data_IF_031384196801
#
_entry.id   IF_031384196801
#
_cell.length_a   1.000
_cell.length_b   1.000
_cell.length_c   1.000
_cell.angle_alpha   90.00
_cell.angle_beta   90.00
_cell.angle_gamma   90.00
#
_symmetry.space_group_name_H-M   'P 1'
#
loop_
_entity.id
_entity.type
_entity.pdbx_description
1 polymer ?
#
# COMPACT_ATOMS: atom_id res chain seq x y z
N UNK A 1 28.40 15.66 20.96
CA UNK A 1 27.25 15.71 21.40
C UNK A 1 26.35 14.80 20.54
N UNK A 2 25.91 14.59 20.00
CA UNK A 2 25.15 13.60 19.44
C UNK A 2 24.58 14.74 18.54
N UNK A 3 24.40 15.01 17.53
CA UNK A 3 23.46 15.43 16.42
C UNK A 3 21.99 15.15 16.27
N UNK A 4 21.36 15.85 17.43
CA UNK A 4 19.58 15.18 16.97
C UNK A 4 19.47 15.29 15.88
N UNK A 5 18.78 13.88 15.91
CA UNK A 5 18.47 14.24 13.85
C UNK A 5 17.70 15.19 13.53
N UNK A 6 17.63 15.28 12.23
CA UNK A 6 16.11 16.36 11.78
C UNK A 6 15.00 16.08 11.72
N UNK A 7 14.59 14.55 11.81
CA UNK A 7 13.44 13.79 12.41
C UNK A 7 13.10 14.24 13.95
N UNK A 8 14.02 14.81 15.20
CA UNK A 8 13.59 15.07 16.36
C UNK A 8 13.20 16.72 16.20
N UNK A 9 13.44 17.51 15.35
CA UNK A 9 13.10 18.86 15.15
C UNK A 9 12.16 18.88 14.72
N UNK A 10 11.60 18.35 13.39
CA UNK A 10 10.35 18.45 12.35
C UNK A 10 9.41 18.22 12.94
N UNK A 11 9.32 16.96 13.73
CA UNK A 11 8.33 16.60 14.55
C UNK A 11 7.55 17.05 15.58
N UNK A 12 8.12 17.81 16.38
CA UNK A 12 7.62 18.55 17.78
C UNK A 12 7.24 19.87 17.28
N UNK A 13 7.66 20.86 16.33
CA UNK A 13 7.83 22.17 15.95
C UNK A 13 6.40 22.50 14.83
N UNK A 14 6.08 21.76 14.10
CA UNK A 14 5.40 22.42 13.12
C UNK A 14 3.93 22.38 12.52
N UNK A 15 3.73 21.26 13.84
CA UNK A 15 2.13 20.87 14.04
C UNK A 15 1.35 21.40 15.21
N UNK A 16 1.78 23.00 14.91
CA UNK A 16 1.01 23.76 16.04
C UNK A 16 -0.60 24.04 16.02
N UNK A 17 -0.88 24.31 14.47
CA UNK A 17 -1.89 24.70 13.29
C UNK A 17 -2.71 23.56 13.04
N UNK A 18 -4.02 23.37 13.96
CA UNK A 18 -5.91 23.54 13.68
C UNK A 18 -5.72 22.06 14.24
N UNK A 19 -6.67 21.16 14.70
CA UNK A 19 -7.11 19.91 14.52
C UNK A 19 -7.96 20.16 13.28
N UNK A 20 -7.67 19.59 12.34
CA UNK A 20 -8.80 18.79 11.34
C UNK A 20 -9.44 17.61 11.76
N UNK A 21 -10.12 17.77 13.07
CA UNK A 21 -10.87 16.85 13.01
C UNK A 21 -11.59 15.94 11.71
N UNK A 22 -11.21 15.63 10.75
CA UNK A 22 -12.07 14.88 9.32
C UNK A 22 -13.00 14.47 10.40
N UNK A 23 -14.49 15.15 9.76
CA UNK A 23 -15.88 14.66 10.02
C UNK A 23 -16.02 13.25 9.74
N UNK A 24 -16.21 12.37 10.92
CA UNK A 24 -17.04 10.64 10.25
C UNK A 24 -18.13 11.03 9.59
N UNK A 25 -17.51 10.31 8.48
CA UNK A 25 -18.51 10.79 7.46
C UNK A 25 -18.21 10.56 5.68
N UNK A 26 -18.78 11.32 5.03
CA UNK A 26 -18.24 11.33 3.06
C UNK A 26 -16.66 12.10 3.24
N UNK A 27 -15.51 11.53 3.27
CA UNK A 27 -14.46 12.49 3.16
C UNK A 27 -14.29 13.10 2.00
N UNK A 28 -15.01 12.74 1.10
CA UNK A 28 -14.77 13.40 -0.51
C UNK A 28 -15.27 14.39 -0.53
N UNK A 29 -16.84 14.56 0.30
CA UNK A 29 -17.75 15.95 0.38
C UNK A 29 -16.49 16.76 0.96
N UNK A 30 -15.91 16.91 1.95
CA UNK A 30 -15.53 17.38 3.04
C UNK A 30 -13.45 17.60 2.64
N UNK A 31 -12.46 16.93 1.91
CA UNK A 31 -11.71 17.16 1.58
C UNK A 31 -11.58 18.32 0.64
N UNK A 32 -10.86 19.24 0.49
CA UNK A 32 -10.82 20.52 -0.48
C UNK A 32 -10.58 19.83 -1.65
N UNK A 33 -11.16 20.65 -2.66
CA UNK A 33 -11.31 20.47 -3.79
C UNK A 33 -9.89 20.83 -4.48
N UNK A 34 -9.10 21.29 -4.11
CA UNK A 34 -7.51 21.68 -4.18
C UNK A 34 -6.30 21.14 -3.63
N UNK A 35 -6.88 19.98 -3.17
CA UNK A 35 -6.08 19.35 -1.99
C UNK A 35 -4.73 18.78 -2.74
N UNK A 36 -5.12 18.71 -3.99
CA UNK A 36 -3.59 18.15 -4.54
C UNK A 36 -2.76 19.50 -4.98
N UNK A 37 -3.28 20.98 -4.92
CA UNK A 37 -2.70 21.82 -5.14
C UNK A 37 -1.75 22.72 -3.60
N UNK A 38 -2.12 21.89 -2.81
CA UNK A 38 -1.99 22.16 -1.54
C UNK A 38 -0.27 22.17 -1.15
N UNK A 39 0.50 23.23 -0.78
CA UNK A 39 1.97 23.39 -0.56
C UNK A 39 1.91 21.91 0.62
N UNK A 40 3.47 21.40 0.65
CA UNK A 40 3.86 20.31 1.73
C UNK A 40 3.64 20.45 3.46
N UNK A 41 4.25 21.59 3.57
CA UNK A 41 4.11 22.70 5.31
C UNK A 41 5.19 22.36 5.89
N UNK A 42 6.20 21.71 5.23
CA UNK A 42 7.51 21.44 6.33
C UNK A 42 8.39 22.89 6.17
N UNK A 43 8.34 23.23 7.28
CA UNK A 43 9.82 24.18 7.23
C UNK A 43 11.14 23.59 7.58
N UNK A 44 11.74 23.73 6.59
CA UNK A 44 13.33 23.23 7.05
C UNK A 44 14.54 24.06 6.73
N UNK A 45 15.16 24.04 7.61
CA UNK A 45 16.46 24.38 7.77
C UNK A 45 17.12 24.35 6.65
N UNK A 46 18.19 25.63 5.83
CA UNK A 46 18.69 25.56 4.32
C UNK A 46 19.58 24.50 4.02
N UNK A 47 20.53 23.50 4.98
CA UNK A 47 20.88 22.29 4.84
C UNK A 47 20.03 21.38 4.69
N UNK A 48 18.87 21.03 5.42
CA UNK A 48 17.92 19.93 5.08
C UNK A 48 17.16 19.67 4.10
N UNK A 49 16.67 21.54 3.97
CA UNK A 49 16.16 21.95 2.61
C UNK A 49 17.07 21.01 1.06
N UNK A 50 18.81 21.57 1.63
CA UNK A 50 19.45 21.39 -0.01
C UNK A 50 19.39 19.69 0.13
N UNK A 51 19.83 19.17 1.10
CA UNK A 51 19.60 17.64 1.26
C UNK A 51 18.03 16.43 0.55
N UNK A 52 17.21 17.27 0.64
CA UNK A 52 15.73 16.92 0.71
C UNK A 52 15.12 17.26 -0.46
N UNK A 53 15.64 18.60 -1.40
CA UNK A 53 15.69 18.52 -2.45
C UNK A 53 16.25 17.92 -3.84
N UNK A 54 17.73 18.19 -2.93
CA UNK A 54 18.69 17.08 -3.83
C UNK A 54 18.36 15.87 -4.14
N UNK A 55 17.21 15.16 -3.36
CA UNK A 55 17.02 13.89 -3.41
C UNK A 55 15.73 14.00 -4.70
N UNK A 56 14.71 14.90 -4.25
CA UNK A 56 13.40 15.10 -5.15
C UNK A 56 13.17 15.30 -6.37
N UNK A 57 14.86 15.75 -6.81
CA UNK A 57 14.63 15.49 -8.61
C UNK A 57 14.67 14.26 -9.15
N UNK A 58 14.64 13.42 -8.62
CA UNK A 58 14.91 11.82 -8.76
C UNK A 58 13.27 11.40 -8.73
N UNK A 59 12.44 11.88 -8.18
CA UNK A 59 11.05 11.51 -7.70
C UNK A 59 10.76 12.77 -8.93
N UNK A 60 10.88 13.67 -9.45
CA UNK A 60 10.24 14.56 -10.45
C UNK A 60 10.47 13.95 -11.48
N UNK A 61 11.85 13.23 -12.11
CA UNK A 61 12.12 12.38 -13.19
C UNK A 61 11.21 11.27 -13.20
N UNK A 62 10.72 10.46 -12.17
CA UNK A 62 9.71 9.17 -12.04
C UNK A 62 9.06 9.83 -12.38
N UNK A 63 8.32 10.48 -11.85
CA UNK A 63 6.66 11.23 -11.62
C UNK A 63 6.52 11.92 -13.39
N UNK A 64 7.24 12.25 -13.48
CA UNK A 64 7.14 12.73 -15.22
C UNK A 64 6.72 11.52 -16.29
N UNK A 65 7.80 10.45 -15.81
CA UNK A 65 8.03 9.33 -16.17
C UNK A 65 6.53 8.27 -16.64
N UNK A 66 6.47 8.20 -15.23
CA UNK A 66 4.89 7.27 -14.62
C UNK A 66 3.91 8.20 -15.03
N UNK A 67 3.78 9.97 -14.85
CA UNK A 67 3.03 9.89 -15.36
C UNK A 67 2.54 9.97 -16.84
N UNK A 68 3.72 9.60 -17.71
CA UNK A 68 3.66 9.76 -19.40
C UNK A 68 2.86 7.87 -19.38
N UNK A 69 3.28 6.65 -18.54
CA UNK A 69 2.86 6.17 -18.82
C UNK A 69 1.82 5.75 -18.53
N UNK A 70 0.73 6.14 -17.40
CA UNK A 70 0.06 6.43 -17.16
C UNK A 70 -1.28 7.18 -18.07
N UNK A 71 -0.61 7.96 -18.47
CA UNK A 71 -1.27 8.78 -19.95
C UNK A 71 -1.95 8.03 -20.52
N UNK A 72 -0.89 7.28 -20.85
CA UNK A 72 -1.06 6.32 -22.56
C UNK A 72 -1.74 4.74 -21.73
N UNK A 73 -2.54 4.84 -20.57
CA UNK A 73 -2.91 3.63 -20.31
C UNK A 73 -4.64 4.22 -19.67
N UNK A 74 -4.63 5.28 -19.35
CA UNK A 74 -5.84 5.61 -18.80
C UNK A 74 -6.88 6.05 -19.90
N UNK A 75 -7.82 5.07 -19.56
CA UNK A 75 -9.05 5.62 -20.33
C UNK A 75 -9.66 6.53 -20.33
N UNK A 76 -9.44 7.63 -21.06
CA UNK A 76 -10.27 8.72 -20.85
C UNK A 76 -11.10 8.31 -21.85
N UNK A 77 -12.59 8.78 -21.22
CA UNK A 77 -13.73 8.11 -21.59
C UNK A 77 -14.45 8.47 -23.08
N UNK A 78 -13.90 8.88 -23.47
CA UNK A 78 -13.64 9.58 -24.89
C UNK A 78 -12.75 9.15 -26.03
N UNK A 79 -11.36 8.73 -25.65
CA UNK A 79 -10.82 8.23 -26.93
C UNK A 79 -10.30 6.81 -26.67
N UNK A 80 -10.04 6.32 -27.69
CA UNK A 80 -10.14 4.95 -27.61
C UNK A 80 -8.46 4.10 -27.20
N UNK A 81 -8.99 3.55 -25.70
CA UNK A 81 -7.45 3.41 -25.56
C UNK A 81 -6.82 2.63 -26.34
N UNK A 82 -5.37 2.79 -26.70
CA UNK A 82 -4.44 2.10 -27.41
C UNK A 82 -4.11 0.93 -26.85
N UNK A 83 -4.81 -0.50 -25.91
CA UNK A 83 -4.84 -1.39 -25.76
C UNK A 83 -6.51 -2.14 -26.21
N UNK A 84 -6.27 -3.02 -27.15
CA UNK A 84 -7.16 -3.71 -28.18
C UNK A 84 -8.52 -4.05 -27.48
N UNK A 85 -8.12 -4.54 -25.79
CA UNK A 85 -9.17 -5.25 -25.14
C UNK A 85 -9.42 -4.30 -24.00
N UNK A 86 -9.10 -3.03 -23.73
CA UNK A 86 -9.99 -2.38 -22.55
C UNK A 86 -10.96 -2.02 -22.47
N UNK A 87 -11.47 -2.81 -21.15
CA UNK A 87 -12.53 -2.44 -20.62
C UNK A 87 -13.03 -0.75 -20.44
N UNK A 88 -14.26 0.07 -21.03
CA UNK A 88 -14.24 1.18 -20.85
C UNK A 88 -15.54 1.39 -20.04
N UNK A 89 -15.53 1.88 -18.85
CA UNK A 89 -16.36 2.47 -17.65
C UNK A 89 -17.66 3.18 -18.56
N UNK A 90 -18.91 2.44 -17.76
CA UNK A 90 -20.00 3.18 -17.99
C UNK A 90 -20.71 3.65 -16.60
N UNK A 91 -21.63 4.67 -16.82
CA UNK A 91 -22.12 5.59 -15.19
C UNK A 91 -22.66 4.41 -14.30
N UNK A 92 -23.15 3.21 -15.00
CA UNK A 92 -23.60 2.14 -14.35
C UNK A 92 -22.39 1.40 -13.59
N UNK A 93 -21.60 1.03 -13.98
CA UNK A 93 -20.07 0.89 -13.90
C UNK A 93 -19.95 1.69 -12.51
N UNK A 94 -20.04 3.04 -12.27
CA UNK A 94 -19.47 3.82 -11.32
C UNK A 94 -20.77 4.03 -10.21
N UNK A 95 -22.07 3.45 -10.58
CA UNK A 95 -23.04 4.03 -9.64
C UNK A 95 -22.61 2.40 -8.66
N UNK A 96 -22.23 1.14 -9.02
CA UNK A 96 -22.14 0.09 -8.47
C UNK A 96 -20.93 0.23 -7.00
N UNK A 97 -20.24 1.46 -7.06
CA UNK A 97 -19.12 1.39 -5.65
C UNK A 97 -20.24 3.07 -5.18
N UNK A 98 -20.73 3.90 -5.93
CA UNK A 98 -21.24 4.77 -5.13
C UNK A 98 -22.38 4.07 -4.00
N UNK A 99 -22.97 3.65 -4.90
CA UNK A 99 -23.84 2.63 -3.99
C UNK A 99 -23.51 2.25 -3.17
N UNK A 100 -22.81 1.62 -2.62
CA UNK A 100 -22.13 0.81 -1.48
C UNK A 100 -21.38 1.89 -0.56
N UNK A 101 -20.67 2.92 -0.65
CA UNK A 101 -20.87 4.19 0.31
C UNK A 101 -21.34 4.85 0.54
N UNK A 102 -22.40 4.95 -0.19
CA UNK A 102 -23.94 5.71 0.38
C UNK A 102 -24.46 4.74 1.35
N UNK A 103 -24.74 3.18 1.14
CA UNK A 103 -25.05 2.71 2.07
C UNK A 103 -24.60 2.06 3.45
N UNK A 104 -23.48 2.34 3.79
CA UNK A 104 -22.63 2.24 4.87
C UNK A 104 -21.06 2.52 4.76
N UNK A 105 -20.34 2.53 5.60
CA UNK A 105 -18.69 2.65 5.97
C UNK A 105 -18.24 1.11 5.90
N UNK A 106 -18.64 -0.41 5.83
CA UNK A 106 -18.34 -1.49 6.45
C UNK A 106 -17.66 -2.02 5.14
N UNK A 107 -16.35 -2.36 4.95
CA UNK A 107 -15.28 -2.59 4.48
C UNK A 107 -15.60 -4.25 3.54
N UNK A 108 -16.43 -4.75 4.32
CA UNK A 108 -16.36 -6.36 4.18
C UNK A 108 -17.51 -6.40 3.37
N UNK A 109 -18.57 -5.49 2.30
CA UNK A 109 -19.41 -5.47 1.72
C UNK A 109 -19.04 -5.04 0.38
N UNK A 110 -17.52 -4.60 0.38
CA UNK A 110 -16.82 -4.75 -0.68
C UNK A 110 -15.58 -5.76 -1.00
N UNK A 111 -15.03 -5.73 -0.07
CA UNK A 111 -13.31 -6.54 0.54
C UNK A 111 -13.89 -8.02 1.07
N UNK A 112 -14.70 -8.90 0.00
CA UNK A 112 -15.29 -10.00 1.03
C UNK A 112 -14.35 -11.04 1.28
N UNK A 113 -14.54 -12.00 2.37
CA UNK A 113 -13.72 -12.34 2.74
C UNK A 113 -13.37 -13.40 1.80
N UNK A 114 -12.21 -14.37 1.34
CA UNK A 114 -12.16 -15.19 0.81
C UNK A 114 -12.00 -16.72 0.91
N UNK A 115 -12.80 -17.44 0.08
CA UNK A 115 -12.67 -19.13 0.93
C UNK A 115 -11.78 -19.50 1.48
N UNK A 116 -12.03 -20.08 2.74
CA UNK A 116 -11.13 -20.62 3.73
C UNK A 116 -10.12 -21.70 2.95
N UNK A 117 -10.41 -22.49 1.98
CA UNK A 117 -10.05 -24.03 1.30
C UNK A 117 -9.66 -23.30 0.48
N UNK A 118 -8.72 -22.25 0.15
CA UNK A 118 -8.09 -21.68 -1.26
C UNK A 118 -6.48 -22.32 -0.70
N UNK A 119 -6.11 -22.95 -1.53
CA UNK A 119 -5.18 -23.70 -1.68
C UNK A 119 -4.07 -23.42 -1.95
N UNK A 120 -2.86 -23.17 -1.07
CA UNK A 120 -1.70 -22.31 -1.55
C UNK A 120 -0.27 -23.42 -1.46
N UNK A 121 0.10 -23.25 -2.80
CA UNK A 121 1.18 -24.44 -3.41
C UNK A 121 2.62 -23.04 -2.98
N UNK A 122 3.72 -23.81 -2.54
CA UNK A 122 5.02 -24.18 -2.06
C UNK A 122 5.94 -24.80 -3.56
N UNK A 123 6.66 -24.13 -4.29
CA UNK A 123 8.02 -24.02 -4.70
C UNK A 123 9.13 -23.80 -4.52
N UNK A 124 10.45 -24.61 -4.67
CA UNK A 124 11.96 -23.81 -3.83
C UNK A 124 11.97 -22.92 -5.63
N UNK A 125 12.29 -21.06 -4.65
CA UNK A 125 12.40 -19.89 -6.31
C UNK A 125 14.01 -20.26 -6.41
N UNK A 126 14.54 -20.26 -7.34
CA UNK A 126 15.92 -20.07 -8.04
C UNK A 126 16.33 -19.32 -7.67
N UNK A 127 16.38 -18.33 -7.17
CA UNK A 127 16.23 -16.91 -7.10
C UNK A 127 16.04 -15.92 -5.80
N UNK A 128 16.92 -16.04 -5.04
CA UNK A 128 16.78 -15.15 -4.08
C UNK A 128 17.83 -14.23 -3.37
N UNK A 129 18.09 -13.01 -3.12
CA UNK A 129 18.97 -12.30 -2.98
C UNK A 129 19.96 -12.52 -1.71
N UNK A 130 18.82 -12.94 -0.70
CA UNK A 130 19.61 -13.40 0.77
C UNK A 130 19.15 -15.20 0.97
N UNK A 131 19.78 -16.00 1.28
CA UNK A 131 19.56 -17.19 1.68
C UNK A 131 19.82 -16.98 3.05
N UNK A 132 18.48 -17.71 3.77
CA UNK A 132 18.69 -18.05 5.41
C UNK A 132 19.69 -19.26 5.63
N UNK A 133 20.39 -18.85 6.47
CA UNK A 133 21.30 -19.48 7.51
C UNK A 133 20.74 -21.08 8.17
N UNK A 134 19.36 -20.60 8.64
CA UNK A 134 18.91 -21.51 9.18
C UNK A 134 17.60 -20.85 8.97
N UNK A 135 17.05 -22.15 8.03
CA UNK A 135 15.34 -21.54 7.44
C UNK A 135 16.06 -22.10 5.85
N UNK A 136 14.59 -21.55 5.27
CA UNK A 136 14.46 -21.76 3.44
C UNK A 136 13.32 -20.75 2.99
N UNK A 137 14.03 -20.19 2.17
CA UNK A 137 13.50 -19.50 0.83
C UNK A 137 12.15 -20.38 0.17
N UNK A 138 10.96 -19.67 0.12
CA UNK A 138 9.58 -20.67 -0.62
C UNK A 138 9.25 -19.81 -1.37
N UNK A 139 9.26 -19.86 -2.74
CA UNK A 139 7.79 -19.41 -3.31
C UNK A 139 6.83 -19.93 -3.21
N UNK A 140 5.64 -19.35 -3.00
CA UNK A 140 4.05 -19.15 -3.23
C UNK A 140 3.48 -19.30 -4.33
N UNK A 141 2.05 -20.11 -4.54
CA UNK A 141 1.10 -19.41 -5.66
C UNK A 141 0.00 -19.73 -4.94
N UNK A 142 -1.09 -19.49 -5.41
CA UNK A 142 -2.38 -20.07 -5.75
C UNK A 142 -2.62 -19.13 -6.77
N UNK A 143 -4.16 -19.90 -6.65
CA UNK A 143 -5.11 -19.49 -7.68
C UNK A 143 -5.94 -18.39 -7.36
N UNK A 144 -6.39 -17.04 -7.85
CA UNK A 144 -6.84 -15.84 -6.80
C UNK A 144 -8.19 -16.22 -6.92
N UNK A 145 -9.02 -16.57 -5.45
CA UNK A 145 -10.44 -16.56 -5.73
C UNK A 145 -11.09 -15.34 -5.75
N UNK A 146 -10.35 -14.21 -6.42
CA UNK A 146 -11.23 -13.07 -6.73
C UNK A 146 -12.05 -13.08 -7.22
N UNK A 147 -13.25 -12.84 -7.49
CA UNK A 147 -14.53 -12.61 -8.38
C UNK A 147 -14.92 -10.95 -8.05
N UNK A 148 -14.96 -10.44 -9.16
CA UNK A 148 -15.11 -8.64 -9.54
C UNK A 148 -16.66 -8.42 -8.87
N UNK A 149 -16.42 -7.11 -8.10
CA UNK A 149 -17.63 -7.39 -7.58
C UNK A 149 -19.12 -6.60 -8.43
N UNK A 150 -18.37 -5.55 -9.51
CA UNK A 150 -19.05 -5.27 -10.83
C UNK A 150 -18.87 -6.16 -11.76
N UNK A 151 -19.85 -6.93 -11.78
CA UNK A 151 -20.26 -8.32 -12.75
C UNK A 151 -19.89 -8.05 -14.00
N UNK A 152 -19.81 -7.05 -14.33
CA UNK A 152 -19.19 -6.87 -16.08
C UNK A 152 -17.93 -6.83 -16.39
N UNK A 153 -17.30 -6.52 -15.32
CA UNK A 153 -16.01 -6.68 -15.51
C UNK A 153 -14.98 -8.54 -15.77
N UNK A 154 -16.41 -9.34 -15.01
CA UNK A 154 -16.14 -10.42 -15.28
C UNK A 154 -15.24 -11.29 -16.07
N UNK A 155 -15.40 -11.22 -17.33
CA UNK A 155 -15.32 -11.38 -18.43
C UNK A 155 -13.76 -10.94 -18.59
N UNK A 156 -13.48 -9.90 -18.52
CA UNK A 156 -12.43 -8.59 -18.11
C UNK A 156 -11.45 -9.71 -17.59
N UNK A 157 -11.29 -9.62 -15.98
CA UNK A 157 -10.67 -10.84 -15.21
C UNK A 157 -10.43 -12.20 -15.71
N UNK A 158 -11.72 -13.34 -16.29
CA UNK A 158 -11.53 -14.10 -16.37
C UNK A 158 -9.84 -14.27 -17.92
N UNK A 159 -10.15 -13.30 -18.80
CA UNK A 159 -8.88 -13.07 -19.33
C UNK A 159 -7.79 -12.95 -19.43
N UNK A 160 -7.77 -12.51 -17.48
CA UNK A 160 -6.10 -12.36 -17.27
C UNK A 160 -5.71 -13.91 -16.76
N UNK A 161 -4.72 -14.19 -17.52
CA UNK A 161 -4.24 -15.46 -17.11
C UNK A 161 -2.63 -15.58 -16.03
N UNK A 162 -2.37 -14.75 -16.19
CA UNK A 162 -0.93 -14.49 -15.22
C UNK A 162 -1.34 -14.07 -13.88
N UNK A 163 -2.23 -12.81 -13.84
CA UNK A 163 -2.73 -12.04 -13.01
C UNK A 163 -3.43 -13.39 -11.98
N UNK A 164 -4.43 -13.78 -12.87
CA UNK A 164 -5.10 -15.26 -11.56
C UNK A 164 -4.07 -15.80 -10.74
N UNK A 165 -2.97 -15.89 -10.80
CA UNK A 165 -2.40 -16.86 -9.85
C UNK A 165 -1.61 -15.93 -9.07
N UNK A 166 -1.87 -15.57 -7.82
CA UNK A 166 -1.24 -14.70 -6.79
C UNK A 166 -0.57 -15.45 -6.66
N UNK A 167 1.33 -14.92 -6.21
CA UNK A 167 2.58 -15.19 -5.64
C UNK A 167 3.03 -14.11 -4.80
N UNK A 168 3.81 -14.84 -3.73
CA UNK A 168 4.67 -14.13 -2.62
C UNK A 168 6.15 -15.23 -2.70
N UNK A 169 7.09 -14.74 -1.52
CA UNK A 169 8.25 -15.06 -1.57
C UNK A 169 8.55 -15.02 0.00
N UNK A 170 8.47 -16.26 0.66
CA UNK A 170 8.35 -16.49 2.43
C UNK A 170 9.66 -16.87 2.61
N UNK A 171 10.36 -16.40 3.20
CA UNK A 171 11.83 -16.77 4.02
C UNK A 171 10.74 -17.14 5.66
N UNK A 172 11.30 -18.50 5.89
CA UNK A 172 11.09 -18.77 7.52
C UNK A 172 11.72 -19.62 8.01
N UNK A 173 11.93 -19.40 9.11
CA UNK A 173 12.90 -20.40 9.70
C UNK A 173 12.80 -21.58 9.98
N UNK A 174 13.59 -22.45 10.33
CA UNK A 174 13.50 -24.21 10.48
C UNK A 174 13.18 -24.55 11.89
N UNK A 175 13.54 -23.98 12.45
CA UNK A 175 12.55 -23.53 13.95
C UNK A 175 11.28 -23.17 14.39
N UNK A 176 9.86 -23.05 14.05
CA UNK A 176 8.99 -21.79 14.34
C UNK A 176 7.84 -22.49 14.64
N UNK A 177 6.30 -21.71 14.40
CA UNK A 177 6.06 -20.83 13.96
C UNK A 177 6.56 -19.63 14.13
N UNK A 178 6.79 -18.55 13.45
CA UNK A 178 7.50 -16.99 14.39
C UNK A 178 6.79 -15.93 13.88
N UNK A 179 6.59 -14.98 14.64
CA UNK A 179 6.08 -13.65 14.43
C UNK A 179 6.64 -13.35 12.81
N UNK A 180 5.58 -13.05 11.64
CA UNK A 180 5.28 -13.05 10.67
C UNK A 180 5.33 -11.26 10.03
N UNK A 181 6.33 -10.58 9.77
CA UNK A 181 6.36 -9.82 8.73
C UNK A 181 6.17 -9.60 7.37
N UNK A 182 4.96 -9.33 7.43
CA UNK A 182 4.35 -9.39 5.21
C UNK A 182 4.63 -8.17 4.84
N UNK A 183 5.48 -7.96 3.95
CA UNK A 183 5.69 -6.76 3.18
C UNK A 183 5.04 -6.67 1.87
N UNK A 184 4.65 -5.43 1.14
CA UNK A 184 3.69 -5.32 0.27
C UNK A 184 4.66 -4.27 -0.73
N UNK A 185 4.94 -4.48 -2.21
CA UNK A 185 5.73 -3.50 -3.08
C UNK A 185 5.30 -2.31 -3.70
N UNK A 186 5.70 -1.30 -3.66
CA UNK A 186 4.92 -0.28 -4.43
C UNK A 186 4.76 -0.39 -6.45
N UNK A 187 4.25 0.45 -7.04
CA UNK A 187 3.79 0.78 -7.86
C UNK A 187 5.02 0.37 -9.17
N UNK A 188 5.21 -0.72 -9.65
CA UNK A 188 6.17 -0.74 -10.68
C UNK A 188 7.46 -1.38 -10.00
N UNK A 189 7.44 -1.45 -8.58
CA UNK A 189 8.64 -1.76 -7.92
C UNK A 189 8.71 -3.55 -7.77
N UNK A 190 8.36 -4.43 -8.42
CA UNK A 190 8.11 -5.81 -8.59
C UNK A 190 8.99 -6.70 -7.98
N UNK A 191 10.77 -6.35 -9.02
CA UNK A 191 11.62 -7.16 -8.67
C UNK A 191 11.99 -7.28 -7.12
N UNK A 192 11.77 -9.01 -6.84
CA UNK A 192 12.34 -9.10 -5.31
C UNK A 192 13.29 -8.19 -4.76
N UNK A 193 14.65 -8.79 -5.66
CA UNK A 193 15.70 -8.27 -4.98
C UNK A 193 15.85 -7.13 -4.67
N UNK A 194 15.15 -6.12 -5.55
CA UNK A 194 14.91 -4.68 -4.94
C UNK A 194 14.20 -4.54 -3.59
N UNK A 195 13.03 -5.33 -3.58
CA UNK A 195 12.27 -4.94 -2.52
C UNK A 195 12.73 -5.65 -0.93
N UNK A 196 13.88 -7.00 -1.37
CA UNK A 196 14.52 -7.43 -0.31
C UNK A 196 15.06 -6.32 0.34
N UNK A 197 15.91 -5.75 -0.41
CA UNK A 197 16.81 -4.85 0.05
C UNK A 197 16.05 -3.52 0.62
N UNK A 198 15.06 -2.94 -0.05
CA UNK A 198 14.50 -1.81 0.15
C UNK A 198 13.74 -1.64 1.39
N UNK A 199 12.94 -2.95 2.12
CA UNK A 199 12.54 -3.45 3.24
C UNK A 199 13.42 -3.67 4.46
N UNK A 200 14.17 -4.07 4.12
CA UNK A 200 15.94 -4.41 4.85
C UNK A 200 15.01 -5.66 5.25
N UNK A 201 14.38 -6.84 4.14
CA UNK A 201 14.06 -8.46 4.89
C UNK A 201 14.72 -9.52 5.80
N UNK A 202 16.08 -8.98 5.61
CA UNK A 202 17.25 -9.77 6.00
C UNK A 202 17.30 -9.96 7.19
N UNK A 203 17.16 -8.14 7.68
CA UNK A 203 17.77 -7.26 9.11
C UNK A 203 15.97 -8.04 9.64
N UNK A 204 15.55 -7.81 9.04
CA UNK A 204 14.05 -8.46 10.29
C UNK A 204 14.15 -9.82 10.20
N UNK A 205 14.33 -10.91 9.16
CA UNK A 205 14.94 -12.15 9.27
C UNK A 205 15.87 -12.26 10.72
N UNK A 206 16.85 -11.54 10.36
CA UNK A 206 17.77 -11.92 11.27
C UNK A 206 17.18 -11.68 12.91
N UNK A 207 16.76 -10.66 13.21
CA UNK A 207 15.91 -10.37 14.99
C UNK A 207 15.51 -11.78 14.67
N UNK A 208 14.83 -12.47 13.89
CA UNK A 208 14.29 -13.77 14.67
C UNK A 208 12.67 -13.79 14.12
N UNK A 209 12.20 -12.57 12.76
CA UNK A 209 11.06 -13.02 12.44
C UNK A 209 10.87 -13.80 11.10
N UNK A 210 9.75 -14.77 10.96
CA UNK A 210 9.75 -14.53 9.27
C UNK A 210 9.23 -13.95 8.60
N UNK A 211 9.18 -13.36 7.04
CA UNK A 211 9.54 -12.45 6.48
C UNK A 211 8.73 -13.08 5.02
N UNK A 212 7.50 -12.49 4.67
CA UNK A 212 6.80 -12.16 3.45
C UNK A 212 7.28 -11.16 2.37
N UNK A 213 7.19 -11.16 1.16
CA UNK A 213 6.95 -10.48 0.26
C UNK A 213 5.98 -11.24 -0.34
N UNK A 214 4.90 -10.46 -0.63
CA UNK A 214 3.59 -10.48 -1.96
C UNK A 214 4.08 -9.52 -2.88
N UNK A 215 3.34 -10.18 -4.09
CA UNK A 215 3.33 -9.88 -5.56
C UNK A 215 1.87 -9.00 -5.57
N UNK A 216 1.69 -7.43 -5.92
CA UNK A 216 0.46 -7.07 -6.42
C UNK A 216 -0.11 -7.41 -7.65
N UNK A 217 -1.36 -7.62 -7.51
CA UNK A 217 -2.12 -7.89 -8.76
C UNK A 217 -1.43 -6.86 -10.04
N UNK A 218 -1.16 -7.99 -11.30
CA UNK A 218 -0.48 -7.64 -12.37
C UNK A 218 1.10 -6.67 -13.09
N UNK A 219 1.88 -7.17 -11.48
CA UNK A 219 3.01 -7.28 -11.28
C UNK A 219 3.83 -7.79 -11.32
N UNK A 220 5.14 -8.04 -11.60
CA UNK A 220 5.77 -8.82 -11.97
C UNK A 220 5.65 -9.98 -12.82
N UNK A 221 5.35 -11.17 -12.25
CA UNK A 221 5.05 -12.24 -13.01
C UNK A 221 3.21 -12.61 -13.21
N UNK A 222 2.97 -12.04 -12.86
CA UNK A 222 1.57 -11.39 -12.60
C UNK A 222 1.55 -10.90 -13.80
N UNK A 223 2.05 -9.98 -14.34
CA UNK A 223 1.84 -8.84 -15.68
C UNK A 223 1.62 -9.84 -16.51
N UNK A 224 0.61 -9.81 -17.30
CA UNK A 224 -0.07 -10.37 -18.87
C UNK A 224 1.07 -9.76 -19.73
N UNK A 225 1.15 -11.10 -20.66
CA UNK A 225 2.25 -10.50 -21.78
C UNK A 225 2.45 -9.41 -22.74
N UNK A 226 0.95 -9.25 -22.94
CA UNK A 226 0.01 -7.73 -23.46
C UNK A 226 0.94 -6.49 -22.75
N UNK A 227 1.35 -6.68 -21.55
CA UNK A 227 1.41 -5.46 -20.53
C UNK A 227 3.03 -4.99 -21.29
N UNK A 228 2.99 -3.66 -21.59
CA UNK A 228 4.51 -3.13 -21.59
C UNK A 228 5.24 -2.88 -20.57
N UNK A 229 4.98 -2.80 -19.27
CA UNK A 229 5.15 -2.44 -18.01
C UNK A 229 4.88 -3.10 -16.85
N UNK A 230 5.34 -3.50 -15.68
CA UNK A 230 4.68 -4.29 -14.70
C UNK A 230 3.79 -3.14 -13.96
N UNK A 231 2.45 -3.57 -13.37
CA UNK A 231 1.73 -3.18 -12.81
C UNK A 231 1.10 -2.33 -13.85
N UNK A 232 0.88 -1.91 -15.41
CA UNK A 232 0.57 -1.40 -16.21
C UNK A 232 -1.23 -2.05 -16.23
N UNK A 233 -1.12 -3.49 -16.01
CA UNK A 233 -3.08 -3.78 -15.88
C UNK A 233 -3.82 -3.52 -14.77
N UNK A 234 -2.83 -3.22 -13.39
CA UNK A 234 -3.83 -2.57 -12.51
C UNK A 234 -4.35 -0.94 -12.69
N UNK A 235 -4.32 -0.25 -13.57
CA UNK A 235 -4.77 0.81 -14.47
C UNK A 235 -5.41 0.77 -15.51
N UNK A 236 -5.51 -0.35 -16.15
CA UNK A 236 -6.31 -0.54 -17.51
C UNK A 236 -7.62 -0.69 -17.67
N UNK A 237 -8.70 -1.20 -16.76
CA UNK A 237 -9.60 -1.40 -17.16
C UNK A 237 -10.77 -0.60 -16.55
N UNK A 238 -10.44 0.82 -16.50
CA UNK A 238 -11.20 2.12 -16.05
C UNK A 238 -10.91 2.73 -14.53
N UNK A 239 -11.84 3.21 -14.31
CA UNK A 239 -11.69 3.69 -12.76
C UNK A 239 -12.38 2.49 -11.94
N UNK A 240 -13.67 1.50 -12.42
CA UNK A 240 -13.66 0.18 -11.74
C UNK A 240 -13.05 -0.93 -11.94
N UNK A 241 -11.81 -0.36 -13.02
CA UNK A 241 -11.04 -1.63 -12.64
C UNK A 241 -9.84 -1.31 -11.80
N UNK A 242 -9.47 0.16 -11.28
CA UNK A 242 -8.86 0.58 -10.37
C UNK A 242 -9.24 -0.23 -9.15
N UNK A 243 -10.74 -0.34 -8.60
CA UNK A 243 -11.18 -0.60 -7.75
C UNK A 243 -11.22 -2.01 -7.44
N UNK A 244 -11.46 -2.97 -8.76
CA UNK A 244 -11.90 -3.92 -8.50
C UNK A 244 -10.21 -4.82 -8.14
N UNK A 245 -8.84 -4.48 -8.92
CA UNK A 245 -7.29 -4.72 -9.00
C UNK A 245 -6.95 -4.44 -7.42
N UNK A 246 -7.54 -3.47 -6.42
CA UNK A 246 -7.47 -3.13 -5.42
C UNK A 246 -8.53 -4.28 -4.54
N UNK A 247 -9.15 -5.05 -4.70
CA UNK A 247 -10.07 -6.05 -4.12
C UNK A 247 -9.68 -6.93 -3.98
N UNK A 248 -8.77 -7.14 -5.96
CA UNK A 248 -8.59 -8.39 -5.89
C UNK A 248 -6.97 -8.57 -4.76
N UNK A 249 -6.15 -7.68 -4.85
CA UNK A 249 -5.44 -7.52 -3.84
C UNK A 249 -5.49 -7.94 -2.30
N UNK A 250 -6.33 -7.11 -1.95
CA UNK A 250 -6.75 -7.68 -0.45
C UNK A 250 -7.25 -8.68 -0.21
N UNK A 251 -8.13 -9.46 -1.44
CA UNK A 251 -8.66 -10.78 -0.94
C UNK A 251 -7.40 -11.96 -1.28
N UNK A 252 -6.71 -11.42 -2.34
CA UNK A 252 -5.18 -12.47 -2.13
C UNK A 252 -4.02 -12.24 -1.39
N UNK A 253 -4.13 -10.99 -0.10
CA UNK A 253 -3.78 -10.90 0.89
C UNK A 253 -4.07 -11.41 1.88
N UNK A 254 -5.72 -11.69 1.94
CA UNK A 254 -6.28 -12.53 3.04
C UNK A 254 -6.06 -13.89 2.95
N UNK A 255 -5.98 -14.47 1.67
CA UNK A 255 -5.95 -15.46 1.43
C UNK A 255 -4.53 -16.24 1.98
N UNK A 256 -3.39 -15.59 1.35
CA UNK A 256 -1.95 -14.97 2.17
C UNK A 256 -1.99 -15.37 3.83
N UNK A 257 -2.67 -14.52 4.12
CA UNK A 257 -2.72 -14.00 5.97
C UNK A 257 -3.43 -15.31 6.50
N UNK A 258 -4.51 -15.73 5.47
CA UNK A 258 -5.17 -16.82 6.69
C UNK A 258 -4.14 -17.99 6.41
N UNK A 259 -3.31 -18.70 5.20
CA UNK A 259 -2.33 -19.86 5.31
C UNK A 259 -1.76 -19.52 6.56
N UNK A 260 -1.11 -18.26 6.23
CA UNK A 260 0.22 -17.91 7.61
C UNK A 260 -0.38 -18.42 8.76
N UNK A 261 -2.09 -18.53 9.34
CA UNK A 261 -2.31 -18.44 10.59
C UNK A 261 -2.82 -19.88 10.50
N UNK A 262 -3.64 -20.33 9.93
CA UNK A 262 -3.93 -22.01 9.57
C UNK A 262 -2.98 -23.38 9.29
N UNK A 263 -2.10 -22.97 8.36
CA UNK A 263 -0.97 -23.43 7.61
C UNK A 263 -0.12 -23.79 8.51
N UNK A 264 0.45 -22.86 8.73
CA UNK A 264 1.88 -22.47 8.98
C UNK A 264 1.53 -22.01 10.53
N UNK A 265 0.75 -22.05 11.26
CA UNK A 265 0.93 -21.63 12.69
C UNK A 265 1.15 -20.37 13.38
N UNK A 266 1.27 -19.52 12.56
CA UNK A 266 1.69 -17.83 12.71
C UNK A 266 0.67 -17.26 13.60
N UNK A 267 1.09 -16.64 14.85
CA UNK A 267 -0.43 -16.33 15.48
C UNK A 267 0.29 -14.52 15.53
N UNK A 268 1.31 -13.96 15.26
CA UNK A 268 1.53 -12.50 15.12
C UNK A 268 2.09 -12.25 13.90
N UNK A 269 1.30 -11.70 13.08
CA UNK A 269 1.56 -10.69 12.08
C UNK A 269 1.55 -9.32 11.98
N UNK A 270 2.46 -8.51 11.64
CA UNK A 270 2.71 -7.58 10.64
C UNK A 270 2.93 -7.19 9.67
N UNK A 271 2.22 -6.02 9.22
CA UNK A 271 2.25 -5.57 7.72
C UNK A 271 2.45 -4.43 7.38
N UNK A 272 3.42 -4.40 6.43
CA UNK A 272 4.30 -2.84 5.99
C UNK A 272 4.32 -2.97 4.46
N UNK A 273 4.17 -2.10 3.67
CA UNK A 273 3.71 -1.22 2.57
C UNK A 273 4.12 -0.30 1.83
N UNK A 274 4.93 0.37 0.56
CA UNK A 274 5.86 0.79 0.32
C UNK A 274 4.48 1.78 -0.94
N UNK A 275 4.09 3.26 -0.79
CA UNK A 275 3.59 3.51 -1.67
C UNK A 275 1.95 3.00 -2.38
N UNK A 276 1.83 2.09 -3.17
CA UNK A 276 0.89 1.58 -3.52
C UNK A 276 0.99 0.12 -2.47
N UNK A 277 1.42 -0.40 -2.10
CA UNK A 277 1.42 -1.14 -0.70
C UNK A 277 1.30 -0.78 0.36
N UNK A 278 1.30 0.39 0.42
CA UNK A 278 0.97 1.82 1.41
C UNK A 278 -0.65 1.59 1.58
N UNK A 279 -0.92 1.93 0.13
CA UNK A 279 -2.32 2.00 0.28
C UNK A 279 -2.97 0.82 0.76
N UNK A 280 -2.53 -0.15 -0.01
CA UNK A 280 -2.87 -1.70 0.35
C UNK A 280 -3.14 -2.04 2.01
N UNK A 281 -1.91 -1.75 2.40
CA UNK A 281 -1.58 -1.93 4.18
C UNK A 281 -2.68 -1.58 4.78
N UNK A 282 -2.72 0.14 4.62
CA UNK A 282 -3.51 0.79 5.15
C UNK A 282 -4.77 0.74 4.68
N UNK A 283 -5.23 -0.25 3.58
CA UNK A 283 -7.08 -1.11 3.66
C UNK A 283 -6.89 -2.24 4.54
N UNK A 284 -5.71 -3.03 4.91
CA UNK A 284 -6.18 -4.01 5.68
C UNK A 284 -6.07 -3.27 7.10
N UNK A 285 -5.76 -2.86 7.85
CA UNK A 285 -6.05 -2.05 8.96
C UNK A 285 -7.70 -1.99 9.21
N UNK A 286 -8.25 -1.59 8.00
CA UNK A 286 -9.52 -1.69 8.26
C UNK A 286 -10.55 -2.83 8.08
N UNK A 287 -9.89 -4.05 7.56
CA UNK A 287 -10.71 -5.23 7.29
C UNK A 287 -10.01 -6.27 8.21
N UNK A 288 -8.70 -6.37 8.68
CA UNK A 288 -8.41 -7.52 9.34
C UNK A 288 -8.14 -7.05 10.53
N UNK A 289 -8.91 -7.18 11.68
CA UNK A 289 -8.65 -7.02 13.22
C UNK A 289 -7.48 -7.83 13.95
N UNK A 290 -7.08 -9.13 13.52
CA UNK A 290 -5.98 -9.93 14.05
C UNK A 290 -4.68 -9.82 13.25
N UNK A 291 -4.56 -8.50 12.88
CA UNK A 291 -2.88 -7.87 12.57
C UNK A 291 -2.40 -7.44 13.99
N UNK A 292 -1.29 -7.94 14.29
CA UNK A 292 -0.45 -6.99 15.42
C UNK A 292 -0.05 -5.34 15.19
N UNK A 293 0.26 -5.06 14.33
CA UNK A 293 0.77 -3.82 13.48
C UNK A 293 0.36 -3.74 12.36
N UNK A 294 0.09 -2.64 11.67
CA UNK A 294 0.12 -2.19 10.07
C UNK A 294 0.84 -0.83 10.29
N UNK A 295 2.01 -0.97 9.41
CA UNK A 295 3.05 0.21 9.16
C UNK A 295 3.33 0.02 7.64
N UNK A 296 2.13 1.24 6.66
CA UNK A 296 2.45 2.31 5.69
C UNK A 296 3.55 2.56 5.45
N UNK A 297 4.47 2.76 4.37
CA UNK A 297 4.98 3.50 4.10
C UNK A 297 4.96 4.54 3.14
N UNK A 298 5.43 5.72 3.10
CA UNK A 298 4.81 6.78 2.15
C UNK A 298 3.75 6.57 1.56
N UNK A 299 2.61 6.36 1.96
CA UNK A 299 0.81 5.36 1.68
C UNK A 299 0.43 6.51 0.45
N UNK A 300 -0.23 6.13 -0.85
CA UNK A 300 -1.18 6.96 -1.35
C UNK A 300 -2.17 6.57 -0.54
N UNK A 301 -2.95 8.13 -0.02
CA UNK A 301 -4.12 7.97 0.44
C UNK A 301 -5.33 8.10 -0.38
N UNK A 302 -5.28 8.95 -1.08
CA UNK A 302 -6.29 9.36 -2.16
C UNK A 302 -5.81 9.74 -3.25
N UNK A 303 -6.50 8.45 -4.22
CA UNK A 303 -5.06 8.28 -5.34
C UNK A 303 -6.05 9.13 -6.64
N UNK A 304 -7.17 9.03 -6.54
CA UNK A 304 -7.59 10.76 -7.14
C UNK A 304 -6.86 12.04 -7.37
N UNK A 305 -6.41 12.28 -6.04
CA UNK A 305 -5.81 13.48 -5.44
C UNK A 305 -4.27 13.49 -6.51
N UNK A 306 -3.64 12.45 -6.12
CA UNK A 306 -2.30 12.12 -6.63
C UNK A 306 -2.23 11.84 -7.92
N UNK A 307 -3.27 11.41 -8.71
CA UNK A 307 -3.64 11.25 -9.98
C UNK A 307 -3.46 12.56 -10.47
N UNK A 308 -4.02 13.32 -10.26
CA UNK A 308 -4.36 15.02 -10.58
C UNK A 308 -3.21 15.64 -10.43
N UNK A 309 -2.09 15.17 -9.56
CA UNK A 309 -0.20 15.61 -9.56
C UNK A 309 0.47 15.30 -10.84
N UNK A 310 0.26 14.15 -11.00
CA UNK A 310 1.00 13.32 -11.80
C UNK A 310 0.90 13.85 -13.43
N UNK A 311 1.82 15.08 -14.25
CA UNK A 311 1.33 15.53 -16.06
C UNK A 311 2.08 14.40 -15.88
N UNK A 312 1.95 14.21 -17.90
CA UNK A 312 0.69 14.61 -18.38
C UNK A 312 -0.90 14.01 -18.01
N UNK A 313 -0.82 12.95 -17.19
CA UNK A 313 -2.19 12.13 -16.66
C UNK A 313 -3.17 13.27 -16.34
N UNK A 314 -2.77 13.75 -15.56
CA UNK A 314 -3.50 14.79 -14.23
C UNK A 314 -4.13 15.82 -15.04
N UNK A 315 -3.80 16.11 -16.26
CA UNK A 315 -3.63 17.43 -17.43
C UNK A 315 -5.27 16.28 -18.28
N UNK A 316 -4.86 15.35 -18.48
CA UNK A 316 -6.09 14.84 -18.88
C UNK A 316 -7.30 14.13 -18.28
N UNK A 317 -7.00 14.06 -17.06
CA UNK A 317 -8.26 13.83 -16.07
C UNK A 317 -8.94 14.98 -15.61
N UNK A 318 -8.34 16.53 -15.55
CA UNK A 318 -8.61 17.28 -15.72
C UNK A 318 -9.64 17.81 -16.88
N UNK A 319 -9.02 17.95 -18.04
CA UNK A 319 -9.54 18.02 -19.12
C UNK A 319 -11.03 16.84 -19.30
N UNK A 320 -11.29 15.95 -18.78
CA UNK A 320 -12.00 14.45 -18.58
C UNK A 320 -13.27 14.78 -18.01
N UNK A 321 -13.07 15.66 -16.47
CA UNK A 321 -13.96 16.34 -15.35
C UNK A 321 -14.71 17.41 -16.35
N UNK A 322 -13.92 18.42 -16.78
CA UNK A 322 -14.31 19.51 -17.82
C UNK A 322 -15.05 18.99 -18.70
N UNK A 323 -15.01 18.07 -19.59
CA UNK A 323 -15.53 17.53 -20.72
C UNK A 323 -17.01 17.06 -19.97
N UNK A 324 -17.11 16.04 -18.98
CA UNK A 324 -18.44 15.69 -17.91
C UNK A 324 -19.00 16.74 -16.85
N UNK A 325 -18.46 17.11 -16.92
CA UNK A 325 -19.10 18.73 -16.28
C UNK A 325 -19.12 17.77 -14.97
N UNK A 326 -17.74 17.43 -14.37
CA UNK A 326 -17.78 16.35 -13.12
C UNK A 326 -16.95 17.33 -12.05
N UNK A 327 -17.11 17.36 -10.50
CA UNK A 327 -16.33 17.99 -9.92
C UNK A 327 -15.47 16.54 -9.61
N UNK A 328 -13.95 16.96 -8.82
CA UNK A 328 -13.14 15.66 -8.20
C UNK A 328 -13.44 15.05 -7.07
N UNK A 329 -14.73 15.52 -6.71
CA UNK A 329 -15.44 15.45 -5.49
C UNK A 329 -16.28 13.47 -6.17
N UNK A 330 -16.94 14.11 -6.91
CA UNK A 330 -17.40 13.01 -8.35
C UNK A 330 -16.51 11.97 -8.38
N UNK A 331 -15.15 11.95 -8.25
CA UNK A 331 -14.27 10.78 -8.95
C UNK A 331 -13.74 10.07 -7.48
N UNK A 332 -13.28 11.33 -6.50
CA UNK A 332 -13.33 10.94 -5.15
C UNK A 332 -14.20 9.33 -4.83
N UNK A 333 -15.79 10.20 -4.69
CA UNK A 333 -16.69 8.90 -4.23
C UNK A 333 -16.47 7.68 -4.93
N UNK A 334 -16.13 7.93 -6.38
CA UNK A 334 -16.20 6.27 -7.22
C UNK A 334 -15.55 5.48 -6.66
N UNK A 335 -14.04 6.19 -6.43
CA UNK A 335 -13.04 5.52 -5.70
C UNK A 335 -12.82 5.05 -4.10
N UNK A 336 -13.91 5.79 -3.60
CA UNK A 336 -13.96 5.90 -1.82
C UNK A 336 -13.84 4.23 -1.87
N UNK A 337 -14.80 3.63 -2.27
CA UNK A 337 -14.42 2.10 -1.85
C UNK A 337 -13.57 1.25 -1.30
N UNK A 338 -12.39 1.80 -2.29
CA UNK A 338 -10.79 1.47 -1.90
C UNK A 338 -10.20 2.26 -1.15
N UNK A 339 -10.79 3.52 -0.66
CA UNK A 339 -9.94 4.72 -0.46
C UNK A 339 -10.21 4.19 1.22
N UNK A 340 -8.65 3.63 2.27
CA UNK A 340 -9.27 3.99 3.31
C UNK A 340 -9.60 5.11 4.40
N UNK A 341 -9.77 6.24 4.24
CA UNK A 341 -10.15 7.09 4.59
C UNK A 341 -12.07 7.14 5.23
N UNK A 342 -12.71 6.10 3.81
CA UNK A 342 -13.42 5.45 4.17
C UNK A 342 -14.13 4.93 5.02
N UNK A 343 -13.14 4.22 5.52
CA UNK A 343 -13.07 2.83 6.79
C UNK A 343 -12.06 4.07 8.00
N UNK A 344 -12.75 3.48 9.28
CA UNK A 344 -11.97 3.51 10.61
C UNK A 344 -10.98 2.49 10.42
N UNK A 345 -9.65 2.26 11.16
CA UNK A 345 -9.01 1.17 11.15
C UNK A 345 -9.72 0.26 12.39
N UNK A 346 -9.37 -0.74 12.22
CA UNK A 346 -10.48 -2.12 13.32
C UNK A 346 -8.82 -1.86 14.27
N UNK A 347 -7.64 -1.78 13.99
CA UNK A 347 -7.06 -2.40 15.29
C UNK A 347 -6.54 -0.34 15.99
N UNK A 348 -6.45 -0.58 17.12
CA UNK A 348 -6.14 0.53 18.27
C UNK A 348 -4.87 1.39 17.15
N UNK A 349 -5.02 2.74 17.78
CA UNK A 349 -3.68 3.69 17.43
C UNK A 349 -2.53 3.12 17.70
N UNK A 350 -2.02 2.50 18.94
CA UNK A 350 -0.83 1.78 19.30
C UNK A 350 0.01 0.50 18.46
N UNK A 351 -1.27 -0.09 17.59
CA UNK A 351 -0.33 -1.03 16.71
C UNK A 351 -0.19 -0.15 14.92
N UNK A 352 -0.74 0.98 15.22
CA UNK A 352 -0.54 1.77 13.93
C UNK A 352 0.62 2.71 13.79
N UNK A 353 1.46 2.26 12.72
CA UNK A 353 2.67 3.62 12.83
C UNK A 353 3.07 3.89 10.73
N UNK A 354 2.89 5.34 10.57
CA UNK A 354 3.40 5.63 9.33
C UNK A 354 4.74 6.29 8.99
N UNK A 355 5.13 5.85 8.14
CA UNK A 355 6.92 5.97 7.76
C UNK A 355 6.61 6.88 6.41
N UNK A 356 6.37 8.45 6.85
CA UNK A 356 6.81 9.53 5.48
C UNK A 356 7.94 9.93 5.39
N UNK A 357 8.32 10.60 4.13
CA UNK A 357 9.26 10.99 3.09
C UNK A 357 9.17 12.69 3.22
N UNK A 358 10.07 13.06 3.71
CA UNK A 358 9.68 14.99 3.54
C UNK A 358 9.82 15.71 2.34
N UNK A 359 10.74 14.69 1.78
CA UNK A 359 10.99 15.52 0.32
C UNK A 359 9.80 14.75 -0.45
N UNK A 360 9.40 13.75 0.00
CA UNK A 360 8.67 13.50 -1.27
C UNK A 360 7.28 13.84 -2.34
N UNK A 361 8.24 13.79 -3.81
CA UNK A 361 7.51 14.28 -4.61
C UNK A 361 6.40 12.89 -5.56
N UNK A 362 6.59 12.05 -5.56
CA UNK A 362 5.61 11.06 -5.94
C UNK A 362 4.04 10.63 -5.41
N UNK A 363 4.29 10.33 -3.98
CA UNK A 363 3.01 10.37 -3.07
C UNK A 363 3.58 11.34 -1.77
N UNK A 364 3.07 12.89 -2.20
CA UNK A 364 3.55 14.02 -1.35
C UNK A 364 3.36 13.89 0.33
N UNK A 365 3.87 14.19 1.07
CA UNK A 365 3.74 14.39 2.77
C UNK A 365 2.67 14.44 3.31
N UNK A 366 1.59 15.12 2.17
CA UNK A 366 0.47 15.56 2.62
C UNK A 366 -0.92 14.12 2.57
N UNK A 367 -0.30 13.03 1.86
CA UNK A 367 -0.71 11.82 1.90
C UNK A 367 -0.99 11.21 3.19
N UNK A 368 0.59 11.55 3.86
CA UNK A 368 0.53 10.69 5.08
C UNK A 368 0.26 11.20 6.36
N UNK A 369 0.22 12.36 6.35
CA UNK A 369 -0.48 13.36 6.94
C UNK A 369 -2.21 13.25 6.99
N UNK A 370 -2.87 13.12 5.85
CA UNK A 370 -4.18 12.52 5.97
C UNK A 370 -4.43 11.71 7.00
N UNK A 371 -4.21 10.72 6.21
CA UNK A 371 -3.98 9.32 7.04
C UNK A 371 -3.40 9.01 8.33
N UNK A 372 -2.66 9.93 8.75
CA UNK A 372 -2.29 10.06 9.89
C UNK A 372 -3.36 10.56 11.26
N UNK A 373 -4.34 11.93 10.62
CA UNK A 373 -5.43 12.53 11.29
C UNK A 373 -6.57 11.33 11.24
N UNK A 374 -6.30 11.12 10.41
CA UNK A 374 -7.53 10.23 9.59
C UNK A 374 -7.43 8.69 11.17
N UNK A 375 -6.12 8.02 11.50
CA UNK A 375 -5.95 7.27 12.12
C UNK A 375 -5.58 7.68 13.35
N UNK A 376 -6.27 8.84 13.68
CA UNK A 376 -6.31 9.37 15.35
C UNK A 376 -5.06 9.98 15.53
N UNK A 377 -4.07 10.03 14.98
CA UNK A 377 -2.54 10.70 15.23
C UNK A 377 -2.16 9.37 15.87
N UNK A 378 -1.99 8.22 15.21
CA UNK A 378 -1.25 7.03 15.58
C UNK A 378 0.31 7.68 15.69
N UNK A 379 1.14 6.64 16.06
CA UNK A 379 3.05 6.85 15.51
C UNK A 379 2.89 7.16 14.30
N UNK A 380 3.81 8.26 14.06
CA UNK A 380 3.95 8.59 12.39
C UNK A 380 5.86 9.03 12.41
N UNK A 381 6.96 8.96 11.42
CA UNK A 381 8.29 9.08 11.40
C UNK A 381 8.27 9.43 10.46
N UNK A 382 9.26 10.69 10.22
CA UNK A 382 9.32 11.26 8.86
C UNK A 382 11.07 11.46 8.86
N UNK A 383 11.12 10.66 7.65
CA UNK A 383 12.55 10.59 7.12
C UNK A 383 13.15 11.48 5.83
N UNK A 384 13.86 11.86 6.09
CA UNK A 384 14.88 13.05 4.93
C UNK A 384 15.11 12.79 4.25
N UNK A 385 14.11 12.38 2.87
CA UNK A 385 14.31 11.68 1.50
C UNK A 385 13.09 12.05 0.60
N UNK A 386 13.10 11.32 -0.63
CA UNK A 386 12.02 10.80 -1.40
C UNK A 386 11.41 9.95 -1.35
N UNK A 387 10.26 9.53 -1.91
CA UNK A 387 9.43 8.39 -2.54
C UNK A 387 10.44 6.74 -3.20
N UNK A 388 12.05 7.59 -3.47
CA UNK A 388 12.56 6.15 -4.23
C UNK A 388 13.73 6.56 -3.37
N UNK A 389 14.52 7.51 -3.08
CA UNK A 389 15.19 7.42 -2.40
C UNK A 389 15.55 7.78 -1.01
N UNK A 390 15.37 6.73 0.48
CA UNK A 390 15.31 6.86 1.28
C UNK A 390 16.37 7.04 2.38
N UNK A 391 16.84 8.99 2.12
CA UNK A 391 17.82 9.20 3.31
C UNK A 391 17.62 8.68 4.66
N UNK A 392 19.09 8.23 5.39
CA UNK A 392 18.58 7.51 6.41
C UNK A 392 17.82 6.63 7.25
N UNK A 393 17.72 5.73 6.07
CA UNK A 393 16.79 3.94 6.01
C UNK A 393 17.02 3.47 7.63
N UNK A 394 18.83 3.18 8.14
CA UNK A 394 18.74 2.85 8.89
C UNK A 394 17.27 3.13 10.27
N UNK A 395 18.03 4.63 10.57
CA UNK A 395 16.63 5.07 11.53
C UNK A 395 15.29 4.59 11.27
N UNK A 396 14.81 4.99 10.15
CA UNK A 396 13.44 4.64 10.47
C UNK A 396 12.83 2.77 10.40
N UNK A 397 13.98 2.14 10.11
CA UNK A 397 14.04 0.52 10.25
C UNK A 397 13.90 0.63 12.10
N UNK A 398 15.42 0.84 12.20
CA UNK A 398 15.23 0.85 13.64
C UNK A 398 14.14 1.63 14.64
N UNK A 399 13.28 2.39 13.94
CA UNK A 399 11.75 2.74 14.54
C UNK A 399 10.97 2.11 13.97
N UNK A 400 11.03 1.16 13.39
CA UNK A 400 9.76 -0.16 12.94
C UNK A 400 10.26 -1.10 13.81
N UNK A 401 11.37 -1.84 14.54
CA UNK A 401 11.96 -2.43 15.07
C UNK A 401 11.63 -1.99 16.40
N UNK A 402 12.18 -0.79 17.06
CA UNK A 402 11.54 0.03 18.06
C UNK A 402 9.86 -0.25 18.35
N UNK A 403 9.35 -0.02 17.56
CA UNK A 403 6.91 -0.31 17.34
C UNK A 403 7.01 -1.71 18.15
N UNK A 404 7.90 -2.63 16.97
CA UNK A 404 7.74 -3.78 16.76
C UNK A 404 7.91 -5.06 18.89
N UNK A 405 8.76 -4.04 19.17
CA UNK A 405 9.09 -4.58 20.08
C UNK A 405 8.23 -4.16 20.86
N UNK A 406 7.86 -2.31 20.88
CA UNK A 406 6.81 -2.35 22.42
C UNK A 406 5.28 -3.33 22.17
N UNK A 407 5.04 -3.63 20.80
CA UNK A 407 4.03 -4.51 21.19
C UNK A 407 4.26 -5.99 21.17
N UNK A 408 5.81 -6.56 22.04
CA UNK A 408 5.72 -7.87 22.03
C UNK A 408 5.77 -8.63 20.48
N UNK A 409 6.64 -8.04 19.89
CA UNK A 409 6.55 -8.62 18.27
C UNK A 409 7.74 -9.21 18.63
N UNK A 410 7.90 -10.33 18.99
CA UNK A 410 9.28 -11.01 18.97
C UNK A 410 9.07 -12.82 19.34
N UNK A 411 9.93 -13.90 18.96
CA UNK A 411 9.94 -15.17 19.08
C UNK A 411 10.31 -15.19 20.16
N UNK A 412 9.48 -15.79 21.29
CA UNK A 412 9.92 -16.71 22.54
C UNK A 412 10.27 -18.66 22.07
N UNK A 413 11.37 -18.54 22.71
CA UNK A 413 11.38 -19.93 22.39
C UNK A 413 10.50 -20.44 23.51
N UNK A 414 9.95 -22.07 23.27
CA UNK A 414 9.17 -22.61 24.33
C UNK A 414 9.91 -22.92 25.56
N UNK A 415 10.94 -22.51 25.67
CA UNK A 415 11.33 -22.60 26.92
C UNK A 415 11.70 -21.49 28.07
N UNK A 416 11.30 -20.55 27.39
CA UNK A 416 11.29 -19.16 28.14
C UNK A 416 9.51 -18.91 28.51
N UNK A 417 8.86 -19.40 27.93
CA UNK A 417 7.35 -19.24 28.16
C UNK A 417 6.65 -19.62 29.60
N UNK A 418 7.62 -21.01 30.05
CA UNK A 418 7.44 -21.71 30.87
C UNK A 418 8.23 -21.04 32.09
N UNK A 419 8.89 -20.44 31.98
CA UNK A 419 9.75 -19.12 33.23
C UNK A 419 9.14 -18.18 33.43
N UNK A 420 7.93 -17.19 32.64
CA UNK A 420 7.54 -15.87 32.67
C UNK A 420 5.84 -16.42 33.20
N UNK A 421 5.35 -17.80 33.19
CA UNK A 421 3.79 -17.52 33.76
C UNK A 421 4.11 -18.59 35.09
N UNK A 422 5.37 -19.11 35.73
CA UNK A 422 5.59 -19.25 36.74
C UNK A 422 6.20 -18.51 37.83
N UNK A 423 5.81 -17.16 37.56
CA UNK A 423 7.27 -16.18 38.54
C UNK A 423 5.74 -14.87 38.77
#
# INVERSE_FOLDING_TARGET
MPRSSIVSRIAHDSYRHSPSTMPSGRWWENLDCNFCDRPEGFELEPWDWARVNATAAVDQVMKAWGGTLLAGTLPVGFLPSFTRDAYTDTPEDWQVYTDLVAEGSDPLRFFRPPPDDTRVTHYDPNWGFFRPDAGRCLGLKFESPYVPFNERLAPTFRNYRNNSIARARYWCHDKGPRPTLVAIHGFMADPYWINERFFSLKQFYDRGYDVVLATLPHHGLRAERSSYYSGQGFFTAGISGINEHMGQAICDLRVLLGWLRRERGVDKIAVTGVSLGGWTSALLASIDEDLEAVIPNVPVVSPVDLLLEWQPAGGIVRAGLFALRWSVRKLREIVAVTTPLTYQPKLPSERLMIIGGVGDRLAPPKHSRLLWDHWGRCRIHWFPGNHVVHLDRGEYIAQMESFLDQLDFRYVEAGEQDLAEAG
#
